data_IF_119997642322
#
_entry.id   IF_119997642322
#
_cell.length_a   1.000
_cell.length_b   1.000
_cell.length_c   1.000
_cell.angle_alpha   90.00
_cell.angle_beta   90.00
_cell.angle_gamma   90.00
#
_symmetry.space_group_name_H-M   'P 1'
#
loop_
_entity.id
_entity.type
_entity.pdbx_description
1 polymer ?
#
# COMPACT_ATOMS: atom_id res chain seq x y z
N UNK A 1 -5.79 -0.34 -6.69
CA UNK A 1 -5.41 -1.05 -5.53
C UNK A 1 -6.54 -1.32 -4.66
N UNK A 2 -7.32 -2.45 -4.77
CA UNK A 2 -8.52 -3.17 -4.16
C UNK A 2 -8.04 -3.98 -2.55
N UNK A 3 -6.42 -4.43 -2.75
CA UNK A 3 -6.35 -5.06 -1.83
C UNK A 3 -5.01 -4.41 -0.40
N UNK A 4 -5.31 -4.71 0.90
CA UNK A 4 -4.31 -4.65 1.59
C UNK A 4 -3.36 -5.87 2.02
N UNK A 5 -2.29 -5.88 2.50
CA UNK A 5 -1.55 -7.00 3.38
C UNK A 5 -2.13 -6.56 5.46
N UNK A 6 -2.76 -7.72 5.66
CA UNK A 6 -2.79 -7.76 6.62
C UNK A 6 -1.73 -8.04 7.48
N UNK A 7 -0.94 -7.52 8.38
CA UNK A 7 0.11 -8.04 9.03
C UNK A 7 -0.58 -8.73 10.61
N UNK A 8 -0.59 -9.96 10.63
CA UNK A 8 -1.02 -10.38 12.44
C UNK A 8 0.28 -10.99 12.60
N UNK A 9 0.68 -10.41 13.80
CA UNK A 9 1.85 -11.17 14.80
C UNK A 9 1.26 -12.30 15.11
N UNK A 10 2.57 -13.30 15.44
CA UNK A 10 2.37 -14.77 15.40
C UNK A 10 3.04 -14.36 16.56
N UNK A 11 2.71 -15.71 17.58
CA UNK A 11 3.53 -16.70 18.55
C UNK A 11 3.92 -16.01 19.82
N UNK A 12 2.81 -14.75 20.51
CA UNK A 12 2.96 -13.88 22.01
C UNK A 12 3.96 -12.43 21.31
N UNK A 13 4.34 -12.41 19.95
CA UNK A 13 4.91 -11.16 20.10
C UNK A 13 3.96 -10.01 19.71
N UNK A 14 4.17 -8.76 20.03
CA UNK A 14 3.44 -8.04 20.00
C UNK A 14 3.20 -7.20 18.66
N UNK A 15 4.63 -6.93 17.76
CA UNK A 15 4.81 -6.71 16.82
C UNK A 15 3.92 -7.47 15.54
N UNK A 16 3.42 -7.04 14.39
CA UNK A 16 2.92 -7.92 13.11
C UNK A 16 3.58 -7.82 12.14
N UNK A 17 5.41 -7.45 11.94
CA UNK A 17 6.15 -7.07 11.04
C UNK A 17 6.44 -8.21 10.21
N UNK A 18 6.63 -8.33 8.76
CA UNK A 18 6.46 -9.70 8.30
C UNK A 18 7.89 -10.55 8.51
N UNK A 19 9.11 -8.84 8.69
CA UNK A 19 10.48 -9.10 9.16
C UNK A 19 10.47 -10.18 10.27
N UNK A 20 9.63 -10.47 11.31
CA UNK A 20 9.77 -10.60 12.28
C UNK A 20 8.93 -12.32 12.52
N UNK A 21 8.27 -12.26 11.48
CA UNK A 21 7.59 -13.57 11.56
C UNK A 21 6.19 -13.41 11.17
N UNK A 22 5.56 -12.42 11.39
CA UNK A 22 4.30 -11.97 11.11
C UNK A 22 3.89 -12.58 9.77
N UNK A 23 2.31 -13.08 10.24
CA UNK A 23 1.74 -13.73 9.34
C UNK A 23 1.23 -12.05 8.39
N UNK A 24 1.53 -12.31 6.66
CA UNK A 24 0.86 -11.76 5.91
C UNK A 24 -0.41 -11.96 5.39
N UNK A 25 -1.76 -11.68 5.66
CA UNK A 25 -2.63 -12.05 4.95
C UNK A 25 -3.16 -10.99 3.79
N UNK A 26 -3.24 -10.82 2.49
CA UNK A 26 -4.25 -10.29 1.52
C UNK A 26 -5.34 -10.21 1.85
N UNK A 27 -5.99 -8.79 2.05
CA UNK A 27 -7.32 -9.02 2.16
C UNK A 27 -7.97 -7.48 1.47
N UNK A 28 -9.32 -7.89 0.85
CA UNK A 28 -9.86 -6.47 0.28
C UNK A 28 -10.18 -5.25 1.76
N UNK A 29 -9.54 -3.86 0.72
CA UNK A 29 -9.80 -2.62 1.74
C UNK A 29 -11.27 -2.59 2.01
N UNK A 30 -11.29 -2.28 3.61
CA UNK A 30 -12.33 -2.09 4.32
C UNK A 30 -12.73 -0.68 3.88
N UNK A 31 -13.85 -0.41 4.02
CA UNK A 31 -14.85 1.13 3.66
C UNK A 31 -13.78 2.27 4.46
N UNK A 32 -13.09 1.61 5.25
CA UNK A 32 -12.38 2.93 6.37
C UNK A 32 -10.97 2.86 5.65
N UNK A 33 -10.31 1.84 5.23
CA UNK A 33 -9.02 1.77 4.29
C UNK A 33 -9.28 2.67 3.13
N UNK A 34 -10.40 2.36 2.01
CA UNK A 34 -11.05 3.76 1.20
C UNK A 34 -10.47 4.53 1.48
N UNK A 35 -11.53 5.49 2.65
CA UNK A 35 -12.07 6.70 3.26
C UNK A 35 -10.59 6.83 3.72
N UNK A 36 -9.76 6.50 4.68
CA UNK A 36 -8.48 7.17 4.50
C UNK A 36 -7.66 6.87 3.41
N UNK A 37 -7.28 5.85 2.43
CA UNK A 37 -6.91 6.35 1.26
C UNK A 37 -7.05 7.07 0.05
N UNK A 38 -8.32 7.74 0.29
CA UNK A 38 -8.94 8.76 -0.63
C UNK A 38 -8.84 10.10 0.11
N UNK A 39 -8.95 10.64 1.23
CA UNK A 39 -8.48 11.50 1.74
C UNK A 39 -7.04 12.09 1.78
N UNK A 40 -5.97 11.17 1.84
CA UNK A 40 -4.86 11.76 1.78
C UNK A 40 -4.01 11.32 -0.08
N UNK A 41 -4.72 10.27 -0.85
CA UNK A 41 -4.10 10.87 -1.88
C UNK A 41 -3.94 11.40 -2.56
N UNK A 42 -5.18 12.59 -2.89
CA UNK A 42 -4.91 13.93 -3.45
C UNK A 42 -3.71 14.69 -3.11
N UNK A 43 -3.69 14.81 -1.64
CA UNK A 43 -2.19 15.23 -1.20
C UNK A 43 -1.15 15.01 -0.56
N UNK A 44 -1.05 13.81 -1.09
CA UNK A 44 0.28 12.55 -1.43
C UNK A 44 0.83 13.34 -2.82
N UNK A 45 -0.38 12.71 -3.62
CA UNK A 45 -0.15 12.86 -4.82
C UNK A 45 0.24 14.57 -5.41
N UNK A 46 -0.04 15.46 -4.68
CA UNK A 46 0.23 16.89 -4.94
C UNK A 46 1.61 17.07 -4.44
N UNK A 47 2.39 16.35 -3.81
CA UNK A 47 3.89 16.20 -3.18
C UNK A 47 4.89 15.79 -3.97
N UNK A 48 4.19 15.19 -5.13
CA UNK A 48 5.14 14.19 -6.14
C UNK A 48 5.33 13.16 -5.88
N UNK A 49 4.66 12.25 -4.71
CA UNK A 49 4.64 10.99 -4.52
C UNK A 49 3.73 10.39 -4.93
N UNK A 50 4.67 9.27 -5.93
CA UNK A 50 3.87 8.72 -6.72
C UNK A 50 3.53 6.81 -5.99
N UNK A 51 4.40 6.93 -5.47
CA UNK A 51 4.41 5.38 -4.46
C UNK A 51 4.71 6.03 -3.21
N UNK A 52 3.07 5.08 -2.30
CA UNK A 52 3.43 5.57 -0.86
C UNK A 52 2.77 3.98 -0.50
N UNK A 53 3.53 3.51 0.66
CA UNK A 53 2.18 2.73 1.89
C UNK A 53 1.77 3.25 2.89
N UNK A 54 0.57 3.31 3.69
CA UNK A 54 0.06 3.30 4.74
C UNK A 54 0.07 2.59 5.79
N UNK A 55 0.18 2.39 6.74
CA UNK A 55 0.08 1.51 7.75
C UNK A 55 -1.20 2.07 8.61
N UNK A 56 -2.47 1.32 8.77
CA UNK A 56 -3.60 1.40 9.40
C UNK A 56 -3.70 0.03 10.50
N UNK A 57 -3.59 0.45 11.70
CA UNK A 57 -4.12 -0.18 12.66
C UNK A 57 -5.33 0.15 13.37
N UNK A 58 -6.52 -0.80 13.29
CA UNK A 58 -8.32 -0.30 13.45
C UNK A 58 -8.52 0.08 12.89
N UNK A 59 -8.89 1.81 12.99
CA UNK A 59 -9.64 2.50 12.20
C UNK A 59 -8.35 4.04 12.10
N UNK A 60 -7.21 3.76 12.42
CA UNK A 60 -6.36 4.90 12.72
C UNK A 60 -4.94 4.79 11.80
N UNK A 61 -4.81 5.47 11.67
CA UNK A 61 -3.53 5.77 10.54
C UNK A 61 -2.37 6.03 11.53
N UNK A 62 -1.94 5.31 11.41
CA UNK A 62 -0.27 5.39 12.00
C UNK A 62 1.06 5.69 11.31
N UNK A 63 1.49 5.30 9.96
CA UNK A 63 2.30 5.69 9.80
C UNK A 63 2.20 5.45 7.77
N UNK A 64 3.20 6.44 7.45
CA UNK A 64 3.33 6.74 6.04
C UNK A 64 4.67 6.58 5.36
N UNK A 65 4.83 5.55 4.75
CA UNK A 65 6.00 5.33 4.58
C UNK A 65 6.13 5.61 2.62
N UNK A 66 7.33 6.44 2.52
CA UNK A 66 7.24 6.85 1.18
C UNK A 66 8.53 7.00 0.16
N UNK A 67 9.44 6.15 1.45
CA UNK A 67 10.71 5.61 0.72
C UNK A 67 11.13 4.81 -0.27
N UNK A 68 10.98 3.48 0.66
CA UNK A 68 10.54 2.17 -0.04
C UNK A 68 9.52 1.06 0.07
N UNK A 69 8.23 1.66 0.21
CA UNK A 69 7.16 0.73 0.69
C UNK A 69 6.96 -1.11 -0.13
N UNK A 70 6.87 -1.65 1.05
CA UNK A 70 6.83 -2.86 0.38
C UNK A 70 5.78 -3.89 0.05
N UNK A 71 5.33 -4.84 0.06
CA UNK A 71 4.31 -5.84 -0.11
C UNK A 71 3.45 -6.15 -1.18
N UNK A 72 4.31 -6.11 -2.31
CA UNK A 72 3.50 -6.27 -3.28
C UNK A 72 3.45 -7.88 -3.58
N UNK A 73 4.81 -8.67 -3.27
CA UNK A 73 4.98 -9.93 -3.80
C UNK A 73 3.81 -10.49 -3.17
N UNK A 74 3.60 -10.69 -1.90
CA UNK A 74 2.29 -11.02 -0.91
C UNK A 74 1.46 -11.34 -1.26
N UNK A 75 0.83 -9.72 -1.95
CA UNK A 75 -0.73 -9.62 -2.22
C UNK A 75 -0.86 -9.86 -3.62
N UNK A 76 -0.01 -9.85 -4.71
CA UNK A 76 0.11 -10.44 -5.74
C UNK A 76 -0.17 -11.97 -5.62
N UNK A 77 0.54 -12.63 -5.10
CA UNK A 77 0.94 -14.39 -4.95
C UNK A 77 -0.67 -14.40 -4.31
N UNK A 78 -1.45 -13.81 -3.15
CA UNK A 78 -2.70 -14.24 -2.45
C UNK A 78 -3.90 -14.27 -3.21
N UNK A 79 -3.36 -12.85 -4.05
CA UNK A 79 -4.67 -12.26 -4.80
C UNK A 79 -4.82 -12.19 -6.20
N UNK A 80 -3.49 -12.78 -6.61
CA UNK A 80 -3.52 -12.50 -8.15
C UNK A 80 -3.59 -10.99 -8.57
N UNK A 81 -3.47 -9.72 -8.14
CA UNK A 81 -3.71 -8.82 -8.49
C UNK A 81 -2.35 -8.22 -8.80
N UNK A 82 -2.06 -8.16 -9.79
CA UNK A 82 -0.40 -7.81 -10.21
C UNK A 82 -0.24 -6.37 -9.95
N UNK A 83 0.21 -6.10 -8.87
CA UNK A 83 0.53 -4.67 -7.85
C UNK A 83 1.60 -4.07 -8.49
N UNK A 84 2.97 -4.78 -9.03
CA UNK A 84 3.80 -4.26 -10.09
C UNK A 84 3.66 -3.46 -11.25
N UNK A 85 2.71 -4.35 -12.11
CA UNK A 85 1.98 -3.76 -13.27
C UNK A 85 1.21 -2.75 -13.12
N UNK A 86 -0.05 -2.45 -11.78
CA UNK A 86 -0.25 -0.89 -11.77
C UNK A 86 0.48 -0.03 -11.17
N UNK A 87 1.58 -0.08 -10.84
CA UNK A 87 2.32 0.55 -10.21
C UNK A 87 3.43 1.16 -11.53
N UNK A 88 3.75 0.21 -12.62
CA UNK A 88 4.08 0.94 -13.96
C UNK A 88 3.57 1.27 -14.56
N UNK A 89 2.18 1.03 -14.94
CA UNK A 89 1.16 2.05 -15.77
C UNK A 89 1.22 3.34 -14.99
N UNK A 90 1.06 3.34 -13.59
CA UNK A 90 0.98 4.80 -13.04
C UNK A 90 2.49 5.56 -13.23
N UNK A 91 3.71 4.93 -13.20
CA UNK A 91 4.64 5.27 -14.16
C UNK A 91 4.70 5.67 -15.35
N UNK A 92 4.64 5.12 -16.60
CA UNK A 92 3.69 5.08 -17.61
C UNK A 92 3.64 6.48 -18.02
N UNK A 93 1.94 6.58 -17.21
CA UNK A 93 1.06 7.60 -17.33
C UNK A 93 1.70 8.94 -16.94
N UNK A 94 2.71 8.88 -15.65
CA UNK A 94 3.20 10.48 -14.73
C UNK A 94 4.19 10.49 -15.99
N UNK A 95 4.43 9.63 -17.01
CA UNK A 95 6.20 10.47 -17.46
C UNK A 95 5.40 10.97 -18.90
N UNK A 96 4.30 10.50 -19.37
CA UNK A 96 3.42 11.30 -20.81
C UNK A 96 3.02 12.09 -19.94
N UNK A 97 2.43 12.34 -19.14
CA UNK A 97 2.25 13.53 -18.56
C UNK A 97 2.93 14.39 -18.37
N UNK A 98 4.44 14.42 -17.80
CA UNK A 98 4.87 15.32 -17.80
C UNK A 98 6.19 15.50 -19.03
N UNK A 99 5.75 15.06 -20.30
CA UNK A 99 6.08 15.28 -21.30
C UNK A 99 5.84 16.39 -22.10
N UNK A 100 6.74 17.14 -22.39
CA UNK A 100 6.16 18.89 -23.03
C UNK A 100 5.55 18.01 -24.32
N UNK A 101 4.65 19.50 -25.14
CA UNK A 101 4.06 18.61 -26.28
C UNK A 101 5.14 19.37 -27.41
#
# INVERSE_FOLDING_TARGET
MPFCLARIPQGGETRGNLAAGGLGVAQPLSARDWQIARALGPVLAARGLLLVGIDIIGDVLTEINVTSPTCFQEISQQTGCDVAALFVDAVERAVKAKAPG
#
